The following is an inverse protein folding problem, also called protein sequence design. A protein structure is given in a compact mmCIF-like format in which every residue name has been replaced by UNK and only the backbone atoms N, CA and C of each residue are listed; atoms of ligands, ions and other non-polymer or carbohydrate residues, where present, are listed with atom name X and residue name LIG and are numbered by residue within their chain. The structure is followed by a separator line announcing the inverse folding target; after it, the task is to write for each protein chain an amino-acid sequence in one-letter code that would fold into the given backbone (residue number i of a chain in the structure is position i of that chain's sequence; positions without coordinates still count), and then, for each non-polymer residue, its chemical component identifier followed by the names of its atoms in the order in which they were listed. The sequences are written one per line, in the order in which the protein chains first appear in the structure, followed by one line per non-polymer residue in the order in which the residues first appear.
data_IF_019084237015
#
_entry.id   IF_019084237015
#
_cell.length_a   1.000
_cell.length_b   1.000
_cell.length_c   1.000
_cell.angle_alpha   90.00
_cell.angle_beta   90.00
_cell.angle_gamma   90.00
#
_symmetry.space_group_name_H-M   'P 1'
#
loop_
_entity.id
_entity.type
_entity.pdbx_description
1 polymer ?
#
# COMPACT_ATOMS: atom_id res chain seq x y z
N UNK A 1 3.51 -4.24 -2.60
CA UNK A 1 2.49 -3.72 -1.50
C UNK A 1 3.08 -4.34 -0.13
N UNK A 2 3.00 -3.77 1.31
CA UNK A 2 3.46 -4.55 1.89
C UNK A 2 2.38 -3.71 3.42
N UNK A 3 2.34 -4.68 4.60
CA UNK A 3 2.19 -4.07 5.81
C UNK A 3 3.42 -3.78 6.75
N UNK A 4 4.07 -4.99 6.77
CA UNK A 4 5.48 -4.64 7.51
C UNK A 4 6.53 -3.97 6.98
N UNK A 5 6.60 -3.32 7.06
CA UNK A 5 7.69 -2.17 6.08
C UNK A 5 8.81 -1.66 6.59
N UNK A 6 9.02 -2.46 7.82
CA UNK A 6 10.56 -2.59 8.19
C UNK A 6 11.28 -3.85 7.68
N UNK A 7 10.35 -4.95 7.80
CA UNK A 7 10.46 -6.39 7.08
C UNK A 7 10.78 -5.76 5.41
N UNK A 8 10.23 -5.57 4.98
CA UNK A 8 10.08 -4.90 3.26
C UNK A 8 11.12 -3.95 3.15
N UNK A 9 11.89 -3.20 3.61
CA UNK A 9 13.16 -2.55 3.63
C UNK A 9 14.14 -3.65 3.95
N UNK A 10 14.10 -4.61 5.04
CA UNK A 10 15.05 -5.22 5.35
C UNK A 10 15.53 -6.71 4.48
N UNK A 11 14.50 -6.81 3.37
CA UNK A 11 15.07 -8.03 2.50
C UNK A 11 15.02 -7.36 1.07
N UNK A 12 15.13 -6.03 0.69
CA UNK A 12 15.96 -5.50 0.19
C UNK A 12 14.82 -4.63 -0.88
N UNK A 13 13.59 -4.49 -0.74
CA UNK A 13 12.31 -3.96 -1.39
C UNK A 13 12.68 -2.79 -1.96
N UNK A 14 12.17 -2.84 -2.80
CA UNK A 14 13.10 -0.91 -3.55
C UNK A 14 11.56 -0.36 -4.07
N UNK A 15 10.84 -0.61 -4.10
CA UNK A 15 9.17 -0.04 -4.24
C UNK A 15 7.94 -0.64 -3.38
N UNK A 16 7.78 -0.26 -1.82
CA UNK A 16 7.29 -0.55 -0.83
C UNK A 16 6.13 0.84 -0.91
N UNK A 17 4.84 -0.05 -1.06
CA UNK A 17 3.06 0.75 -1.00
C UNK A 17 2.66 0.51 0.49
N UNK A 18 2.79 1.07 1.86
CA UNK A 18 2.22 0.55 2.78
C UNK A 18 0.89 0.29 2.51
N UNK A 19 0.71 -0.89 3.17
CA UNK A 19 -0.78 -1.32 3.51
C UNK A 19 -1.08 -1.08 5.09
N UNK A 20 -2.30 -1.83 5.39
CA UNK A 20 -3.30 -1.74 6.60
C UNK A 20 -2.48 -2.96 7.38
N UNK A 21 -2.60 -3.00 8.49
CA UNK A 21 -2.57 -4.72 9.14
C UNK A 21 -3.63 -4.95 9.80
N UNK A 22 -4.73 -4.77 9.14
CA UNK A 22 -6.29 -4.74 9.74
C UNK A 22 -7.06 -5.93 8.89
N UNK A 23 -7.32 -7.33 8.57
CA UNK A 23 -7.85 -8.10 8.01
C UNK A 23 -9.29 -7.52 7.99
N UNK A 24 -10.47 -7.34 7.22
CA UNK A 24 -10.79 -8.00 5.82
C UNK A 24 -11.55 -6.22 5.34
N UNK A 25 -12.16 -6.36 3.79
CA UNK A 25 -10.75 -7.19 3.00
C UNK A 25 -9.87 -6.42 2.83
N UNK A 26 -9.69 -5.18 3.22
CA UNK A 26 -8.42 -4.72 3.29
C UNK A 26 -8.62 -3.36 4.74
N UNK A 27 -8.14 -3.04 6.00
CA UNK A 27 -8.83 -2.17 6.74
C UNK A 27 -10.00 -2.57 8.01
N UNK A 28 -10.75 -1.84 8.02
CA UNK A 28 -11.91 -2.36 9.04
C UNK A 28 -13.80 -2.45 8.22
N UNK A 29 -14.03 -3.73 8.41
CA UNK A 29 -15.10 -3.95 8.08
C UNK A 29 -16.78 -3.48 8.59
N UNK A 30 -15.87 -2.35 9.29
CA UNK A 30 -17.61 -1.75 9.54
C UNK A 30 -17.90 -0.21 9.16
N UNK A 31 -16.77 -0.32 8.32
CA UNK A 31 -16.71 1.03 7.11
C UNK A 31 -17.91 0.54 5.99
N UNK A 32 -18.23 1.60 5.77
CA UNK A 32 -19.34 1.53 4.21
C UNK A 32 -18.41 0.82 3.25
N UNK A 33 -19.39 0.11 2.43
CA UNK A 33 -18.71 -0.46 0.82
C UNK A 33 -17.79 0.60 0.23
N UNK A 34 -18.95 1.97 -0.04
CA UNK A 34 -17.88 2.95 -1.05
C UNK A 34 -16.93 3.25 -0.10
N UNK A 35 -16.33 3.60 1.40
CA UNK A 35 -15.01 4.25 1.75
C UNK A 35 -14.02 2.38 1.58
N UNK A 36 -14.45 1.01 1.79
CA UNK A 36 -13.63 0.43 1.51
C UNK A 36 -13.24 -0.05 0.45
N UNK A 37 -13.82 0.72 -0.70
CA UNK A 37 -13.92 0.85 -2.05
C UNK A 37 -12.75 1.59 -2.33
N UNK A 38 -13.08 2.75 -1.97
CA UNK A 38 -11.90 4.01 -2.27
C UNK A 38 -10.57 3.81 -1.14
N UNK A 39 -11.01 2.76 -0.46
CA UNK A 39 -9.49 2.36 0.18
C UNK A 39 -8.64 1.81 -0.48
N UNK A 40 -9.31 0.64 -1.30
CA UNK A 40 -8.98 -0.37 -2.28
C UNK A 40 -8.08 0.16 -3.29
N UNK A 41 -9.14 1.01 -3.79
CA UNK A 41 -8.98 1.96 -5.35
C UNK A 41 -7.58 2.53 -5.29
N UNK A 42 -7.60 3.38 -4.34
CA UNK A 42 -6.21 4.49 -4.29
C UNK A 42 -4.75 3.70 -3.90
N UNK A 43 -4.93 2.55 -3.11
CA UNK A 43 -3.80 1.86 -2.71
C UNK A 43 -3.34 1.05 -3.62
N UNK A 44 -4.42 0.21 -4.17
CA UNK A 44 -4.06 -0.38 -5.99
C UNK A 44 -3.24 0.90 -6.61
N UNK A 45 -4.09 1.46 -7.45
CA UNK A 45 -3.68 3.33 -8.25
C UNK A 45 -2.77 3.47 -7.57
N UNK A 46 -1.68 3.65 -6.43
CA UNK A 46 -0.29 4.17 -5.88
C UNK A 46 0.34 2.69 -6.28
N UNK A 47 -0.03 1.68 -6.07
CA UNK A 47 0.94 0.44 -6.50
C UNK A 47 1.21 0.12 -8.03
N UNK A 48 0.40 0.54 -8.61
CA UNK A 48 0.42 0.77 -10.38
C UNK A 48 1.37 1.71 -10.59
N UNK A 49 0.88 2.68 -10.26
CA UNK A 49 2.16 4.04 -10.23
C UNK A 49 3.58 3.69 -10.07
N UNK A 50 3.81 3.00 -8.45
CA UNK A 50 5.13 2.54 -8.36
C UNK A 50 5.74 2.09 -9.44
N UNK A 51 5.04 0.77 -10.13
CA UNK A 51 5.56 -0.03 -11.06
C UNK A 51 6.27 0.98 -12.19
N UNK A 52 5.82 1.63 -12.44
CA UNK A 52 6.19 2.66 -13.11
C UNK A 52 7.21 3.44 -12.73
N UNK A 53 7.16 3.75 -11.80
CA UNK A 53 8.52 4.67 -10.98
C UNK A 53 9.91 3.88 -11.55
N UNK A 54 10.78 4.51 -11.91
CA UNK A 54 12.13 4.12 -11.57
C UNK A 54 13.19 5.04 -11.02
N UNK A 55 12.62 3.62 -9.86
CA UNK A 55 13.13 4.07 -8.52
C UNK A 55 14.48 3.44 -8.11
N UNK A 56 15.80 4.65 -7.79
CA UNK A 56 16.93 4.49 -7.48
C UNK A 56 17.46 4.13 -5.96
N UNK A 57 16.69 4.42 -5.39
CA UNK A 57 16.43 3.83 -4.36
C UNK A 57 15.51 3.17 -3.24
N UNK A 58 15.39 2.50 -2.54
CA UNK A 58 14.52 1.84 -1.26
C UNK A 58 13.45 2.84 -1.14
N UNK A 59 12.20 2.83 -2.12
CA UNK A 59 10.94 4.14 -1.64
C UNK A 59 10.12 3.43 -1.62
N UNK A 60 9.69 4.28 0.05
CA UNK A 60 7.87 4.05 0.55
C UNK A 60 7.48 5.22 0.05
N UNK A 61 6.13 4.83 -0.65
CA UNK A 61 5.03 5.46 -1.18
C UNK A 61 4.40 6.00 -0.68
N UNK A 62 3.88 7.26 -0.36
CA UNK A 62 2.87 7.96 0.09
C UNK A 62 1.43 6.99 -0.10
N UNK A 63 0.96 6.37 0.34
CA UNK A 63 -0.80 6.37 0.36
C UNK A 63 -1.51 7.57 1.88
N UNK A 64 -2.39 7.98 1.11
CA UNK A 64 -3.19 9.04 1.42
C UNK A 64 -4.50 8.35 1.48
N UNK A 65 -5.25 8.07 2.40
CA UNK A 65 -6.60 7.05 2.39
C UNK A 65 -6.97 7.59 4.03
#
# INVERSE_FOLDING_TARGET
MANLIPVAKTVGSNKIVPTISIPYPLGDPSTSKEEQWKLRYHRVGVALDALTDDAKDQTVYKVKI
#
